data_IF_646546875463
#
_entry.id   IF_646546875463
#
_cell.length_a   1.000
_cell.length_b   1.000
_cell.length_c   1.000
_cell.angle_alpha   90.00
_cell.angle_beta   90.00
_cell.angle_gamma   90.00
#
_symmetry.space_group_name_H-M   'P 1'
#
loop_
_entity.id
_entity.type
_entity.pdbx_description
1 polymer ?
#
# COMPACT_ATOMS: atom_id res chain seq x y z
N UNK A 1 3.77 16.69 8.57
CA UNK A 1 4.32 15.10 8.50
C UNK A 1 3.94 14.75 7.09
N UNK A 2 4.53 14.91 5.71
CA UNK A 2 3.94 14.60 4.29
C UNK A 2 4.29 13.26 4.40
N UNK A 3 3.24 12.20 5.19
CA UNK A 3 3.34 10.77 3.93
C UNK A 3 2.25 10.53 2.61
N UNK A 4 3.33 10.50 1.76
CA UNK A 4 3.25 10.70 0.72
C UNK A 4 2.36 9.54 -0.06
N UNK A 5 1.15 9.29 -0.36
CA UNK A 5 0.03 8.38 -0.06
C UNK A 5 0.38 8.11 -2.03
N UNK A 6 0.71 9.04 -2.38
CA UNK A 6 0.54 8.70 -3.99
C UNK A 6 2.07 8.20 -4.84
N UNK A 7 3.00 8.36 -4.33
CA UNK A 7 4.24 7.44 -4.73
C UNK A 7 5.12 6.55 -4.13
N UNK A 8 4.74 5.15 -3.94
CA UNK A 8 5.61 4.44 -2.95
C UNK A 8 6.13 3.56 -3.75
N UNK A 9 7.22 2.72 -3.56
CA UNK A 9 7.95 1.79 -4.21
C UNK A 9 8.11 0.56 -3.29
N UNK A 10 8.20 -0.58 -3.98
CA UNK A 10 8.36 -1.67 -3.19
C UNK A 10 8.73 -3.10 -4.34
N UNK A 11 9.44 -3.95 -3.73
CA UNK A 11 9.52 -5.37 -3.80
C UNK A 11 8.82 -6.62 -3.15
N UNK A 12 8.50 -7.39 -4.40
CA UNK A 12 8.39 -8.84 -3.39
C UNK A 12 9.19 -9.85 -3.36
N UNK A 13 9.13 -10.51 -2.33
CA UNK A 13 10.15 -11.94 -2.09
C UNK A 13 9.44 -13.07 -2.49
N UNK A 14 10.25 -13.27 -3.69
CA UNK A 14 9.85 -14.62 -4.53
C UNK A 14 10.97 -15.72 -3.94
N UNK A 15 10.64 -16.38 -3.30
CA UNK A 15 11.42 -17.84 -2.48
C UNK A 15 12.92 -16.95 -2.15
N UNK A 16 12.16 -15.96 -1.07
CA UNK A 16 13.16 -15.17 0.16
C UNK A 16 14.19 -14.59 -0.81
N UNK A 17 14.07 -13.96 -2.05
CA UNK A 17 14.98 -13.32 -2.88
C UNK A 17 13.80 -12.22 -3.50
N UNK A 18 14.37 -10.98 -3.20
CA UNK A 18 13.57 -9.24 -3.95
C UNK A 18 13.46 -9.89 -5.02
N UNK A 19 12.52 -8.87 -5.59
CA UNK A 19 12.44 -8.49 -6.90
C UNK A 19 12.88 -7.57 -7.36
N UNK A 20 12.97 -6.25 -8.24
CA UNK A 20 13.38 -5.17 -8.88
C UNK A 20 12.16 -4.16 -7.79
N UNK A 21 12.27 -3.40 -7.42
CA UNK A 21 11.58 -2.23 -6.75
C UNK A 21 10.56 -1.79 -8.19
N UNK A 22 9.23 -1.65 -7.78
CA UNK A 22 8.30 -0.77 -9.07
C UNK A 22 7.54 -0.04 -8.14
N UNK A 23 6.77 0.82 -8.81
CA UNK A 23 6.19 1.84 -8.91
C UNK A 23 4.92 1.46 -8.12
N UNK A 24 3.89 1.50 -6.98
CA UNK A 24 2.84 1.53 -6.95
C UNK A 24 1.77 2.45 -7.32
N UNK A 25 1.06 1.51 -7.97
CA UNK A 25 0.28 2.42 -8.47
C UNK A 25 -1.17 2.63 -7.69
N UNK A 26 -2.19 1.71 -7.37
CA UNK A 26 -3.09 1.65 -7.08
C UNK A 26 -3.36 0.55 -5.92
N UNK A 27 -4.27 0.61 -4.84
CA UNK A 27 -4.65 -0.12 -3.58
C UNK A 27 -3.43 -0.46 -2.14
N UNK A 28 -4.23 -1.37 -1.44
CA UNK A 28 -3.51 -1.62 -0.39
C UNK A 28 -3.24 -2.72 -0.22
N UNK A 29 -1.99 -2.68 0.39
CA UNK A 29 -1.21 -3.65 0.93
C UNK A 29 -2.22 -4.70 1.73
N UNK A 30 -2.48 -5.87 1.23
CA UNK A 30 -3.32 -7.19 2.16
C UNK A 30 -2.60 -7.45 3.04
N UNK A 31 -3.10 -7.83 4.46
CA UNK A 31 -2.20 -8.52 5.22
C UNK A 31 -1.29 -7.33 6.61
N UNK A 32 -1.62 -5.86 5.83
CA UNK A 32 -0.85 -4.81 6.44
C UNK A 32 -2.01 -4.43 7.20
N UNK A 33 -1.94 -4.55 9.03
CA UNK A 33 -2.51 -4.34 9.80
C UNK A 33 -3.27 -2.59 9.92
N UNK A 34 -3.03 -1.50 8.94
CA UNK A 34 -3.24 -0.08 9.09
C UNK A 34 -4.31 -0.46 7.68
N UNK A 35 -4.73 -1.60 6.72
CA UNK A 35 -5.08 -1.55 5.49
C UNK A 35 -6.93 -1.71 5.65
N UNK A 36 -7.19 -2.11 6.86
CA UNK A 36 -8.21 -1.92 7.29
C UNK A 36 -8.78 -0.98 7.78
N UNK A 37 -8.42 0.40 9.06
CA UNK A 37 -8.48 1.21 8.93
C UNK A 37 -8.73 2.01 7.11
N UNK A 38 -7.24 2.32 6.79
CA UNK A 38 -7.10 2.75 5.63
C UNK A 38 -8.54 2.87 5.00
N UNK A 39 -9.28 1.65 4.88
CA UNK A 39 -10.20 1.41 3.61
C UNK A 39 -11.50 1.94 4.43
N UNK A 40 -11.24 1.96 5.51
CA UNK A 40 -13.18 2.63 5.98
C UNK A 40 -13.18 4.32 6.02
N UNK A 41 -11.79 5.00 6.07
CA UNK A 41 -11.06 6.65 6.10
C UNK A 41 -11.80 6.46 4.44
N UNK A 42 -11.95 5.52 3.39
CA UNK A 42 -11.95 5.86 2.45
C UNK A 42 -13.42 5.53 2.30
N UNK A 43 -14.11 4.37 2.49
CA UNK A 43 -15.12 4.13 2.45
C UNK A 43 -16.04 5.08 3.27
N UNK A 44 -16.06 5.81 4.08
CA UNK A 44 -16.93 6.97 4.95
C UNK A 44 -17.04 7.88 4.43
N UNK A 45 -15.17 8.72 4.06
CA UNK A 45 -15.20 10.00 3.62
C UNK A 45 -15.69 10.14 2.43
N UNK A 46 -16.17 9.31 1.48
CA UNK A 46 -16.79 9.43 0.27
C UNK A 46 -18.15 9.31 0.52
N UNK A 47 -18.69 8.69 1.25
CA UNK A 47 -20.27 8.92 1.50
C UNK A 47 -20.65 10.10 1.68
#
# INVERSE_FOLDING_TARGET
>A
MRASIFESTMSILINGSPTEDFKVGRGLRQGDPLSPFLYLIVAEGLT
#
